data_IF_340342595199
#
_entry.id   IF_340342595199
#
_cell.length_a   1.000
_cell.length_b   1.000
_cell.length_c   1.000
_cell.angle_alpha   90.00
_cell.angle_beta   90.00
_cell.angle_gamma   90.00
#
_symmetry.space_group_name_H-M   'P 1'
#
loop_
_entity.id
_entity.type
_entity.pdbx_description
1 polymer ?
#
# COMPACT_ATOMS: atom_id res chain seq x y z
N UNK A 1 29.25 -13.84 4.32
CA UNK A 1 27.50 -13.53 4.10
C UNK A 1 27.39 -11.96 3.73
N UNK A 2 26.72 -12.23 2.88
CA UNK A 2 26.52 -10.86 2.66
C UNK A 2 25.36 -10.14 3.50
N UNK A 3 25.73 -8.63 3.70
CA UNK A 3 25.33 -8.21 4.98
C UNK A 3 23.85 -7.33 4.31
N UNK A 4 24.14 -6.45 3.16
CA UNK A 4 23.42 -6.20 3.00
C UNK A 4 21.83 -5.75 2.91
N UNK A 5 21.07 -4.91 3.28
CA UNK A 5 19.50 -4.76 3.18
C UNK A 5 19.29 -4.33 1.85
N UNK A 6 18.15 -4.63 1.34
CA UNK A 6 18.15 -4.41 -0.59
C UNK A 6 16.36 -4.18 -0.51
N UNK A 7 16.08 -2.50 -0.79
CA UNK A 7 14.45 -1.73 -1.30
C UNK A 7 14.27 -2.74 -2.51
N UNK A 8 13.16 -3.06 -3.19
CA UNK A 8 12.33 -2.84 -4.75
C UNK A 8 11.59 -1.62 -4.29
N UNK A 9 12.49 -0.65 -5.29
CA UNK A 9 11.79 0.80 -5.16
C UNK A 9 10.62 0.18 -6.50
N UNK A 10 9.38 0.98 -5.89
CA UNK A 10 7.70 0.69 -6.64
C UNK A 10 7.89 2.67 -7.28
N UNK A 11 7.24 2.31 -8.46
CA UNK A 11 7.10 3.52 -8.87
C UNK A 11 5.48 3.47 -10.34
N UNK A 12 5.15 4.57 -10.13
CA UNK A 12 4.55 4.64 -11.78
C UNK A 12 3.96 6.11 -12.29
N UNK A 13 4.03 6.24 -13.20
CA UNK A 13 4.09 7.48 -13.64
C UNK A 13 5.23 8.62 -13.70
N UNK A 14 6.29 7.77 -13.17
CA UNK A 14 7.79 8.54 -13.06
C UNK A 14 7.63 8.85 -11.82
N UNK A 15 6.92 8.49 -11.07
CA UNK A 15 7.06 8.46 -9.57
C UNK A 15 7.33 7.85 -8.20
N UNK A 16 8.71 7.76 -7.78
CA UNK A 16 9.14 6.43 -6.66
C UNK A 16 7.87 6.87 -5.76
N UNK A 17 7.51 5.52 -5.45
CA UNK A 17 6.10 5.92 -4.06
C UNK A 17 6.73 6.23 -2.91
N UNK A 18 6.15 6.69 -2.22
CA UNK A 18 6.11 6.79 -0.69
C UNK A 18 6.40 5.62 0.35
N UNK A 19 5.73 4.46 -0.42
CA UNK A 19 6.23 3.16 0.68
C UNK A 19 7.49 2.76 0.43
N UNK A 20 8.23 3.35 -0.73
CA UNK A 20 9.57 3.21 -1.19
C UNK A 20 10.08 3.78 -0.28
N UNK A 21 10.09 5.15 0.12
CA UNK A 21 11.01 5.81 1.01
C UNK A 21 10.86 6.01 2.66
N UNK A 22 9.84 5.22 2.92
CA UNK A 22 9.81 4.41 4.41
C UNK A 22 10.50 3.12 4.41
N UNK A 23 10.45 2.19 3.31
CA UNK A 23 11.36 1.32 3.31
C UNK A 23 13.12 1.67 3.15
N UNK A 24 13.29 2.78 2.33
CA UNK A 24 14.83 3.41 1.99
C UNK A 24 15.13 3.29 4.07
N UNK A 25 14.63 4.17 4.75
CA UNK A 25 14.47 4.43 6.09
C UNK A 25 15.04 3.29 6.96
N UNK A 26 13.96 2.51 7.26
CA UNK A 26 14.20 1.10 7.67
C UNK A 26 15.39 0.08 7.04
N UNK A 27 15.77 -0.04 5.45
CA UNK A 27 16.63 -0.92 5.87
C UNK A 27 17.90 -0.19 5.91
N UNK A 28 18.06 1.33 6.09
CA UNK A 28 19.14 1.75 6.54
C UNK A 28 19.61 1.52 8.51
N UNK A 29 19.12 1.26 9.08
CA UNK A 29 18.81 0.69 10.52
C UNK A 29 19.24 -0.45 10.54
N UNK A 30 18.19 -1.35 9.67
CA UNK A 30 18.75 -3.05 9.31
C UNK A 30 19.96 -2.80 8.51
N UNK A 31 20.53 -2.67 7.82
CA UNK A 31 21.89 -2.43 7.62
C UNK A 31 22.80 -2.16 8.42
N UNK A 32 22.86 -1.09 9.10
CA UNK A 32 24.41 -0.90 10.26
C UNK A 32 23.87 -1.61 11.28
N UNK A 33 22.89 -2.23 11.37
CA UNK A 33 22.49 -3.40 12.82
C UNK A 33 23.19 -5.14 12.00
N UNK A 34 23.07 -5.03 10.64
CA UNK A 34 24.11 -6.31 10.37
C UNK A 34 25.24 -5.93 10.43
N UNK A 35 25.78 -4.79 9.74
CA UNK A 35 27.13 -4.09 9.39
C UNK A 35 27.45 -4.57 8.04
N UNK A 36 26.23 -3.76 6.80
CA UNK A 36 25.87 -3.91 5.74
C UNK A 36 25.68 -2.60 4.94
N UNK A 37 25.39 -2.51 4.05
CA UNK A 37 24.72 -1.61 3.06
C UNK A 37 23.65 -1.43 2.90
N UNK A 38 22.80 -0.50 2.37
CA UNK A 38 21.63 0.13 1.99
C UNK A 38 21.62 0.46 0.33
N UNK A 39 20.86 -0.69 -0.05
CA UNK A 39 20.68 -0.94 -2.01
C UNK A 39 19.39 -0.80 -2.54
N UNK A 40 18.98 0.16 -3.28
CA UNK A 40 17.96 0.14 -3.95
C UNK A 40 17.83 -0.82 -5.16
N UNK A 41 16.72 -1.12 -5.73
CA UNK A 41 16.89 -2.11 -6.58
C UNK A 41 15.74 -1.20 -7.51
N UNK A 42 15.96 -0.15 -8.24
CA UNK A 42 15.08 0.13 -9.38
C UNK A 42 14.94 -0.87 -11.07
N UNK A 43 14.24 -1.26 -11.30
CA UNK A 43 13.52 -1.35 -12.42
C UNK A 43 12.26 -0.90 -13.23
N UNK A 44 13.31 -0.31 -14.35
CA UNK A 44 12.82 1.14 -14.89
C UNK A 44 13.65 2.01 -15.27
N UNK A 45 12.48 3.36 -16.00
CA UNK A 45 13.74 4.32 -16.16
C UNK A 45 14.81 5.13 -14.97
N UNK A 46 15.75 4.98 -15.82
CA UNK A 46 16.82 5.52 -14.90
C UNK A 46 16.98 6.78 -14.55
N UNK A 47 16.10 7.70 -15.09
CA UNK A 47 15.82 8.81 -14.89
C UNK A 47 15.26 8.92 -13.07
N UNK A 48 14.70 7.75 -12.84
CA UNK A 48 14.02 7.97 -11.51
C UNK A 48 15.16 7.23 -9.93
N UNK A 49 16.22 7.10 -10.55
CA UNK A 49 17.70 6.67 -9.70
C UNK A 49 17.80 8.50 -9.14
N UNK A 50 17.74 8.95 -9.58
CA UNK A 50 17.74 10.86 -8.83
C UNK A 50 16.67 11.01 -7.82
N UNK A 51 15.95 10.43 -7.70
CA UNK A 51 14.49 10.92 -7.00
C UNK A 51 15.00 9.44 -5.47
N UNK A 52 16.01 8.66 -5.68
CA UNK A 52 16.20 7.42 -4.39
C UNK A 52 16.98 7.74 -3.70
N UNK A 53 16.81 8.26 -2.94
CA UNK A 53 17.94 8.99 -1.92
C UNK A 53 18.01 8.43 -0.28
N UNK A 54 19.28 8.58 0.08
CA UNK A 54 19.55 7.81 1.52
C UNK A 54 19.59 6.45 1.41
N UNK A 55 19.95 5.92 -0.07
CA UNK A 55 20.58 4.63 -0.07
C UNK A 55 21.91 4.87 -0.74
N UNK A 56 22.84 3.63 0.13
CA UNK A 56 24.32 3.76 -0.22
C UNK A 56 24.70 3.53 -1.83
N UNK A 57 23.74 3.00 -2.73
CA UNK A 57 23.33 2.69 -3.76
C UNK A 57 21.87 1.85 -4.80
N UNK A 58 22.25 2.64 -5.82
CA UNK A 58 20.50 2.63 -6.36
C UNK A 58 20.94 1.79 -7.68
N UNK A 59 20.82 0.29 -7.38
CA UNK A 59 20.84 -0.57 -9.17
C UNK A 59 20.24 -1.00 -9.60
N UNK A 60 20.44 -0.14 -10.52
CA UNK A 60 19.25 -0.19 -12.02
C UNK A 60 19.78 -1.03 -13.16
N UNK A 61 18.09 -1.24 -13.00
CA UNK A 61 18.05 -1.99 -14.99
C UNK A 61 16.73 -1.54 -15.50
N UNK A 62 17.52 -0.26 -16.41
CA UNK A 62 16.54 0.23 -17.85
C UNK A 62 16.31 -0.60 -18.53
N UNK A 63 15.08 -0.70 -19.13
CA UNK A 63 14.79 -1.44 -20.27
C UNK A 63 12.90 -0.54 -20.22
N UNK A 64 12.35 -0.90 -21.68
CA UNK A 64 11.69 -0.44 -21.67
C UNK A 64 10.14 -1.46 -20.75
N UNK A 65 10.34 -2.39 -21.28
CA UNK A 65 9.50 -3.59 -21.08
C UNK A 65 9.66 -3.31 -18.95
N UNK A 66 10.07 -2.16 -18.52
CA UNK A 66 9.77 -2.33 -17.04
C UNK A 66 9.80 -0.73 -16.84
N UNK A 67 9.32 0.02 -17.75
CA UNK A 67 8.55 1.24 -17.69
C UNK A 67 7.30 1.02 -16.61
N UNK A 68 6.25 0.18 -16.81
CA UNK A 68 5.46 -0.35 -15.99
C UNK A 68 5.68 -1.90 -15.39
N UNK A 69 4.99 -1.87 -14.80
CA UNK A 69 5.07 -3.17 -13.45
C UNK A 69 3.98 -4.34 -14.78
N UNK A 70 5.29 -4.90 -14.83
CA UNK A 70 4.51 -6.15 -15.74
C UNK A 70 5.31 -8.05 -15.01
N UNK A 71 4.61 -8.58 -14.39
CA UNK A 71 4.70 -9.66 -13.44
C UNK A 71 6.06 -10.31 -14.00
N UNK A 72 5.84 -10.73 -15.29
CA UNK A 72 6.93 -11.89 -15.74
C UNK A 72 8.39 -10.40 -15.76
N UNK A 73 8.09 -9.89 -16.66
CA UNK A 73 9.37 -8.41 -16.30
C UNK A 73 9.85 -8.27 -15.22
N UNK A 74 9.60 -7.86 -14.20
CA UNK A 74 10.16 -7.92 -12.92
C UNK A 74 10.43 -8.77 -12.10
N UNK A 75 9.91 -10.23 -12.35
CA UNK A 75 10.08 -11.08 -11.99
C UNK A 75 11.83 -12.03 -12.11
N UNK A 76 11.88 -11.95 -13.70
CA UNK A 76 12.77 -11.92 -14.46
C UNK A 76 14.32 -10.68 -14.36
N UNK A 77 14.08 -9.62 -13.95
CA UNK A 77 15.00 -8.62 -13.85
C UNK A 77 15.65 -8.40 -12.29
N UNK A 78 14.49 -9.10 -11.24
CA UNK A 78 14.55 -8.86 -9.86
C UNK A 78 15.52 -10.37 -9.45
N UNK A 79 15.30 -10.86 -10.13
CA UNK A 79 16.25 -12.33 -9.71
C UNK A 79 17.71 -12.46 -10.46
N UNK A 80 18.01 -11.73 -11.55
CA UNK A 80 19.31 -11.37 -12.20
C UNK A 80 20.18 -10.55 -10.93
N UNK A 81 19.10 -9.35 -10.45
CA UNK A 81 19.63 -8.47 -9.49
C UNK A 81 20.23 -9.66 -8.19
N UNK A 82 19.22 -10.23 -8.04
CA UNK A 82 19.58 -10.98 -6.40
C UNK A 82 20.71 -11.93 -6.64
N UNK A 83 20.65 -12.64 -7.78
CA UNK A 83 21.69 -13.89 -8.02
C UNK A 83 23.17 -12.91 -7.67
N UNK A 84 23.22 -11.80 -8.75
CA UNK A 84 24.59 -10.98 -8.30
C UNK A 84 24.62 -10.40 -7.28
N UNK A 85 23.80 -9.75 -6.61
CA UNK A 85 24.21 -8.93 -5.24
C UNK A 85 23.88 -9.54 -4.15
N UNK A 86 23.16 -10.77 -4.54
CA UNK A 86 22.96 -11.62 -3.28
C UNK A 86 22.64 -10.92 -1.91
N UNK A 87 21.78 -10.47 -1.47
CA UNK A 87 21.21 -9.26 -0.38
C UNK A 87 21.18 -10.14 0.54
N UNK A 88 21.37 -10.19 1.95
CA UNK A 88 20.52 -10.79 2.94
C UNK A 88 19.34 -10.29 3.39
N UNK A 89 18.52 -9.41 3.01
CA UNK A 89 17.62 -9.15 3.05
C UNK A 89 17.10 -8.39 2.07
N UNK A 90 15.75 -8.66 1.43
CA UNK A 90 15.05 -8.01 -0.04
C UNK A 90 13.65 -7.54 0.78
N UNK A 91 13.28 -6.07 1.10
CA UNK A 91 12.09 -5.55 1.61
C UNK A 91 11.14 -5.15 0.23
N UNK A 92 10.47 -5.26 0.08
CA UNK A 92 9.02 -5.25 -0.73
C UNK A 92 7.64 -4.26 -0.11
N UNK A 93 7.11 -3.34 -0.34
CA UNK A 93 6.00 -2.82 0.05
C UNK A 93 4.71 -3.99 0.06
N UNK A 94 4.32 -4.27 0.81
CA UNK A 94 2.74 -5.37 0.86
C UNK A 94 1.65 -4.27 0.19
N UNK A 95 1.87 -4.28 -1.39
CA UNK A 95 1.39 -3.74 -1.94
C UNK A 95 0.90 -4.41 -3.39
N UNK A 96 0.31 -3.74 -4.33
CA UNK A 96 0.25 -4.78 -5.51
C UNK A 96 1.67 -5.94 -6.10
N UNK A 97 2.24 -5.29 -5.89
CA UNK A 97 3.65 -5.60 -6.83
C UNK A 97 4.22 -6.69 -5.66
N UNK A 98 4.49 -6.05 -4.86
CA UNK A 98 4.99 -7.17 -3.22
C UNK A 98 4.38 -8.33 -2.86
N UNK A 99 3.03 -7.67 -2.88
CA UNK A 99 2.22 -9.35 -3.07
C UNK A 99 2.20 -10.29 -4.37
N UNK A 100 2.44 -9.76 -5.73
CA UNK A 100 2.33 -10.31 -6.43
C UNK A 100 3.82 -11.41 -6.73
N UNK A 101 5.20 -10.16 -6.00
CA UNK A 101 6.02 -11.22 -6.77
C UNK A 101 6.79 -12.11 -5.72
N UNK A 102 6.31 -11.31 -4.02
CA UNK A 102 6.98 -12.15 -3.14
C UNK A 102 6.87 -13.45 -2.78
N UNK A 103 5.76 -14.16 -3.45
CA UNK A 103 5.73 -15.46 -3.00
C UNK A 103 6.33 -16.36 -4.35
N UNK A 104 6.39 -15.25 -5.44
CA UNK A 104 7.38 -16.23 -6.84
C UNK A 104 8.51 -16.35 -6.54
N UNK A 105 9.32 -14.89 -5.84
CA UNK A 105 10.61 -15.06 -5.59
C UNK A 105 10.91 -15.67 -4.56
N UNK A 106 10.16 -16.11 -3.59
CA UNK A 106 10.36 -17.17 -2.22
C UNK A 106 10.38 -18.46 -2.83
N UNK A 107 10.16 -18.84 -3.75
CA UNK A 107 10.55 -20.17 -4.38
C UNK A 107 11.57 -20.01 -5.44
N UNK A 108 11.41 -18.80 -6.11
CA UNK A 108 12.44 -19.03 -7.32
C UNK A 108 13.82 -18.61 -6.97
N UNK A 109 14.34 -17.74 -5.67
CA UNK A 109 15.61 -17.23 -5.19
C UNK A 109 15.56 -18.51 -3.55
N UNK A 110 14.97 -19.15 -3.59
CA UNK A 110 14.50 -20.28 -2.26
C UNK A 110 15.44 -19.79 -0.82
N UNK A 111 14.39 -18.73 -0.68
CA UNK A 111 14.69 -17.75 0.62
C UNK A 111 13.05 -17.46 1.11
N UNK A 112 13.09 -17.68 2.55
CA UNK A 112 12.25 -17.30 3.19
C UNK A 112 11.40 -16.60 3.22
N UNK A 113 10.01 -16.25 3.14
CA UNK A 113 9.19 -14.65 2.85
C UNK A 113 8.66 -14.27 4.15
N UNK A 114 8.59 -13.68 4.97
CA UNK A 114 7.69 -13.04 5.67
C UNK A 114 6.35 -12.20 4.92
N UNK A 115 5.52 -12.03 4.73
CA UNK A 115 4.50 -11.35 4.45
C UNK A 115 3.94 -10.22 5.50
N UNK A 116 3.33 -9.49 5.32
CA UNK A 116 2.24 -8.31 6.08
C UNK A 116 3.13 -8.11 7.27
N UNK A 117 4.53 -7.58 7.28
CA UNK A 117 4.95 -7.30 8.37
C UNK A 117 4.62 -5.96 9.12
N UNK A 118 4.80 -5.75 10.29
CA UNK A 118 4.52 -5.10 10.69
C UNK A 118 5.84 -4.20 11.73
N UNK A 119 6.61 -4.62 11.79
CA UNK A 119 7.89 -4.57 12.38
C UNK A 119 9.27 -5.48 12.21
N UNK A 120 10.47 -4.91 12.10
CA UNK A 120 11.63 -5.78 11.86
C UNK A 120 12.39 -5.75 13.01
N UNK A 121 13.20 -6.42 13.23
CA UNK A 121 14.02 -6.63 14.38
C UNK A 121 15.74 -7.67 14.04
N UNK A 122 16.86 -7.22 14.53
CA UNK A 122 17.60 -7.52 14.41
C UNK A 122 18.21 -8.03 15.52
N UNK A 123 18.41 -9.43 16.08
CA UNK A 123 19.21 -9.23 17.31
C UNK A 123 20.55 -10.56 16.93
N UNK A 124 21.23 -10.66 17.36
CA UNK A 124 22.59 -11.29 17.14
C UNK A 124 23.08 -11.77 15.30
N UNK A 125 22.07 -10.80 14.60
CA UNK A 125 22.15 -11.17 12.84
C UNK A 125 21.13 -12.24 12.26
N UNK A 126 20.19 -12.25 13.65
CA UNK A 126 19.08 -12.43 13.11
C UNK A 126 18.22 -12.24 13.17
N UNK A 127 17.15 -11.93 11.68
CA UNK A 127 16.22 -11.06 11.34
C UNK A 127 15.28 -11.56 11.73
N UNK A 128 14.52 -11.27 12.48
CA UNK A 128 12.76 -11.70 13.03
C UNK A 128 11.89 -10.14 12.67
N UNK A 129 10.69 -10.73 11.94
CA UNK A 129 9.56 -10.27 11.67
C UNK A 129 8.61 -10.68 12.33
N UNK A 130 8.06 -9.02 12.47
CA UNK A 130 6.36 -9.31 13.60
C UNK A 130 5.05 -8.99 12.29
N UNK A 131 4.58 -10.22 11.71
CA UNK A 131 3.40 -10.19 10.77
C UNK A 131 2.08 -10.39 11.48
N UNK A 132 1.04 -9.72 10.69
CA UNK A 132 0.01 -9.83 11.08
C UNK A 132 -0.76 -10.62 10.27
N UNK A 133 -1.59 -11.62 11.00
CA UNK A 133 -2.39 -12.63 10.51
C UNK A 133 -3.62 -12.87 10.81
N UNK A 134 -4.58 -13.64 10.42
CA UNK A 134 -5.86 -13.45 10.75
C UNK A 134 -6.13 -12.16 10.33
N UNK A 135 -5.99 -11.30 9.51
CA UNK A 135 -6.84 -10.05 9.39
C UNK A 135 -5.98 -9.23 10.30
N UNK A 136 -5.24 -9.36 10.74
CA UNK A 136 -5.02 -8.52 11.94
C UNK A 136 -5.00 -8.94 12.85
N UNK A 137 -5.49 -9.87 13.72
CA UNK A 137 -6.03 -10.03 14.91
C UNK A 137 -5.02 -11.06 15.49
N UNK A 138 -4.01 -11.34 15.06
CA UNK A 138 -2.56 -12.04 16.09
C UNK A 138 -1.83 -11.53 14.93
N UNK A 139 -0.98 -11.12 15.90
CA UNK A 139 0.76 -10.72 15.65
C UNK A 139 1.68 -12.18 15.60
N UNK A 140 2.36 -12.28 14.80
CA UNK A 140 3.43 -13.45 14.60
C UNK A 140 4.85 -13.36 14.78
N UNK A 141 5.71 -13.74 15.26
CA UNK A 141 7.15 -13.08 14.99
C UNK A 141 7.56 -14.54 14.59
N UNK A 142 8.13 -14.54 13.88
CA UNK A 142 9.02 -15.21 12.48
C UNK A 142 10.34 -14.82 12.41
N UNK A 143 11.26 -15.51 13.00
CA UNK A 143 12.75 -15.75 12.69
C UNK A 143 13.08 -15.93 10.71
N UNK A 144 13.57 -14.78 10.50
CA UNK A 144 13.95 -15.60 9.16
C UNK A 144 15.61 -16.25 9.14
N UNK A 145 15.94 -16.76 8.88
CA UNK A 145 17.20 -17.88 9.15
C UNK A 145 18.15 -17.46 7.80
N UNK A 146 19.22 -18.46 7.64
CA UNK A 146 20.00 -18.12 6.51
C UNK A 146 20.93 -17.25 6.27
N UNK A 147 21.16 -17.22 4.98
CA UNK A 147 21.52 -16.02 4.30
C UNK A 147 21.11 -15.10 3.39
N UNK A 148 20.06 -15.08 3.32
CA UNK A 148 19.21 -14.71 2.46
C UNK A 148 17.40 -14.78 2.85
N UNK A 149 16.73 -13.53 2.79
CA UNK A 149 14.99 -13.68 3.08
C UNK A 149 14.53 -12.39 2.69
N UNK A 150 13.21 -12.67 2.44
CA UNK A 150 12.26 -11.85 1.82
C UNK A 150 11.26 -11.22 2.73
N UNK A 151 10.17 -10.12 2.88
CA UNK A 151 9.74 -9.27 3.60
C UNK A 151 9.27 -8.40 2.97
N UNK A 152 7.69 -8.92 3.14
CA UNK A 152 6.33 -7.89 2.17
C UNK A 152 6.06 -7.15 3.60
N UNK A 153 6.07 -5.51 3.60
CA UNK A 153 6.19 -5.12 4.74
C UNK A 153 4.66 -3.60 4.31
N UNK A 154 4.09 -3.53 5.67
CA UNK A 154 2.75 -3.21 5.79
C UNK A 154 2.73 -1.68 5.22
N UNK A 155 2.45 -0.78 4.68
CA UNK A 155 2.39 0.79 4.40
C UNK A 155 2.37 1.37 5.68
N UNK A 156 3.19 2.12 6.03
CA UNK A 156 3.16 2.97 7.40
C UNK A 156 3.30 2.07 8.28
N UNK A 157 4.30 0.87 8.38
CA UNK A 157 4.87 0.78 9.57
C UNK A 157 5.95 1.10 10.04
N UNK A 158 6.55 1.95 9.08
CA UNK A 158 7.61 2.39 9.24
C UNK A 158 7.16 4.38 9.39
N UNK A 159 8.17 4.62 10.54
CA UNK A 159 8.05 6.67 9.50
C UNK A 159 8.38 6.77 8.17
N UNK A 160 8.25 7.82 8.03
CA UNK A 160 9.04 8.39 6.56
C UNK A 160 9.86 9.31 6.45
N UNK A 161 10.74 9.07 7.79
CA UNK A 161 11.98 9.49 7.41
C UNK A 161 12.72 9.46 6.84
N UNK A 162 12.46 8.95 5.34
CA UNK A 162 13.05 9.35 4.02
C UNK A 162 13.92 11.03 4.12
N UNK A 163 14.95 11.21 4.66
CA UNK A 163 15.58 12.68 4.33
C UNK A 163 15.86 12.70 3.22
N UNK A 164 15.11 13.63 2.12
CA UNK A 164 15.00 13.97 1.20
C UNK A 164 16.44 15.21 0.88
N UNK A 165 17.38 15.43 1.82
CA UNK A 165 18.18 16.14 2.09
C UNK A 165 19.44 15.12 1.77
N UNK A 166 19.67 13.80 2.38
CA UNK A 166 20.52 12.67 1.80
C UNK A 166 21.35 13.46 0.64
N UNK A 167 22.53 12.70 0.87
CA UNK A 167 23.29 12.27 -0.84
C UNK A 167 22.39 11.76 -1.60
N UNK A 168 22.86 12.15 -3.11
CA UNK A 168 22.44 11.18 -3.97
C UNK A 168 23.58 9.62 -4.01
N UNK A 169 22.55 8.91 -4.32
CA UNK A 169 22.86 7.36 -4.17
C UNK A 169 24.02 7.32 -5.21
N UNK A 170 24.90 6.20 -5.40
CA UNK A 170 25.83 5.95 -6.22
C UNK A 170 24.93 5.24 -7.34
N UNK A 171 24.63 5.33 -8.65
CA UNK A 171 24.15 4.46 -9.58
C UNK A 171 24.92 3.38 -10.19
N UNK A 172 24.57 2.17 -10.10
CA UNK A 172 25.21 1.01 -10.57
C UNK A 172 24.06 0.09 -11.57
N UNK A 173 24.66 0.07 -13.06
CA UNK A 173 23.58 -0.22 -14.32
C UNK A 173 24.02 -1.95 -13.96
N UNK A 174 22.77 -2.33 -14.20
CA UNK A 174 23.20 -3.72 -14.65
C UNK A 174 22.18 -3.99 -15.71
N UNK A 175 23.21 -4.75 -16.35
CA UNK A 175 22.24 -5.69 -18.04
C UNK A 175 20.94 -5.95 -17.73
N UNK A 176 20.08 -5.60 -18.46
CA UNK A 176 18.95 -6.45 -18.46
C UNK A 176 18.73 -7.62 -19.05
N UNK A 177 18.53 -8.55 -18.15
CA UNK A 177 18.82 -9.94 -18.42
C UNK A 177 17.84 -10.22 -20.18
N UNK A 178 18.26 -11.26 -20.56
CA UNK A 178 17.54 -11.72 -21.77
C UNK A 178 16.67 -11.83 -21.91
N UNK A 179 15.41 -12.05 -22.92
CA UNK A 179 13.93 -12.40 -22.94
C UNK A 179 13.25 -11.43 -22.55
N UNK A 180 13.64 -10.02 -22.12
CA UNK A 180 12.33 -8.76 -21.89
C UNK A 180 11.31 -8.29 -23.07
N UNK A 181 12.36 -8.66 -24.08
CA UNK A 181 11.63 -8.44 -25.34
C UNK A 181 11.07 -9.43 -26.16
N UNK A 182 10.62 -10.55 -25.30
CA UNK A 182 9.60 -11.83 -25.67
C UNK A 182 8.65 -12.19 -24.48
N UNK A 183 7.91 -11.41 -24.03
CA UNK A 183 7.59 -11.07 -22.89
C UNK A 183 6.00 -12.46 -23.39
N UNK A 184 5.56 -13.07 -22.28
CA UNK A 184 4.00 -13.50 -22.76
C UNK A 184 2.90 -12.52 -22.35
N UNK A 185 3.46 -11.48 -21.41
CA UNK A 185 2.15 -10.49 -21.24
C UNK A 185 2.63 -9.33 -21.71
N UNK A 186 1.69 -8.54 -21.79
CA UNK A 186 2.08 -6.65 -22.41
C UNK A 186 1.09 -6.17 -21.83
N UNK A 187 1.47 -5.22 -21.35
CA UNK A 187 0.23 -4.37 -20.94
C UNK A 187 -0.40 -3.53 -21.95
N UNK A 188 -1.86 -3.54 -21.61
CA UNK A 188 -2.70 -2.53 -22.93
C UNK A 188 -3.04 -1.42 -22.76
N UNK A 189 -3.41 -1.12 -21.39
CA UNK A 189 -3.65 0.24 -21.15
C UNK A 189 -3.44 0.34 -19.63
N UNK A 190 -3.03 1.85 -18.88
CA UNK A 190 -3.24 2.11 -17.40
C UNK A 190 -4.40 2.94 -17.33
N UNK A 191 -5.49 2.25 -16.58
CA UNK A 191 -6.28 3.32 -16.15
C UNK A 191 -6.23 4.06 -15.17
N UNK A 192 -5.72 5.38 -14.98
CA UNK A 192 -5.42 6.49 -14.09
C UNK A 192 -7.31 6.75 -13.33
N UNK A 193 -7.14 7.43 -12.56
CA UNK A 193 -7.59 7.86 -11.39
C UNK A 193 -8.57 9.38 -13.42
N UNK A 194 -9.75 9.46 -13.49
CA UNK A 194 -9.91 10.12 -14.47
C UNK A 194 -10.28 11.92 -14.17
N UNK A 195 -9.14 12.34 -15.32
CA UNK A 195 -9.21 13.74 -14.75
C UNK A 195 -10.06 14.26 -14.33
N UNK A 196 -9.92 14.73 -12.98
CA UNK A 196 -11.33 15.87 -12.26
C UNK A 196 -11.84 14.68 -11.39
N UNK A 197 -11.98 13.73 -10.85
CA UNK A 197 -12.17 13.12 -9.72
C UNK A 197 -11.06 13.39 -8.31
N UNK A 198 -12.13 13.42 -7.10
CA UNK A 198 -11.69 13.93 -6.51
C UNK A 198 -10.20 12.97 -5.39
N UNK A 199 -9.43 13.73 -4.89
CA UNK A 199 -8.21 13.33 -4.10
C UNK A 199 -8.81 12.77 -2.85
N UNK A 200 -9.55 11.29 -2.69
CA UNK A 200 -10.31 11.25 -1.03
C UNK A 200 -9.13 10.52 -0.40
N UNK A 201 -7.36 10.53 -0.45
CA UNK A 201 -6.24 10.52 0.84
C UNK A 201 -6.43 11.67 1.20
N UNK A 202 -5.79 12.53 0.47
CA UNK A 202 -6.03 13.78 1.15
C UNK A 202 -7.25 14.88 1.43
N UNK A 203 -8.17 14.29 1.45
CA UNK A 203 -9.50 15.06 2.32
C UNK A 203 -9.31 14.99 3.79
N UNK A 204 -9.69 16.21 4.80
CA UNK A 204 -9.71 16.16 5.93
C UNK A 204 -10.96 15.22 6.56
N UNK A 205 -11.99 15.83 5.49
CA UNK A 205 -13.88 14.41 6.07
C UNK A 205 -13.69 14.18 5.00
N UNK A 206 -14.38 12.60 5.04
CA UNK A 206 -15.40 11.87 4.05
C UNK A 206 -16.68 11.47 4.40
N UNK A 207 -17.55 11.56 3.67
CA UNK A 207 -18.58 11.16 3.53
C UNK A 207 -18.29 9.25 3.04
N UNK A 208 -18.63 8.64 3.90
CA UNK A 208 -18.63 6.91 2.44
C UNK A 208 -19.82 6.13 2.93
N UNK A 209 -19.83 5.35 1.91
CA UNK A 209 -20.86 4.91 1.75
C UNK A 209 -20.77 3.20 1.66
N UNK A 210 -21.03 2.02 1.79
CA UNK A 210 -21.09 0.61 2.06
C UNK A 210 -22.64 0.15 1.18
N UNK A 211 -22.44 -1.06 1.07
CA UNK A 211 -23.67 -1.88 0.54
C UNK A 211 -24.71 -1.91 1.03
N UNK A 212 -25.26 -1.03 2.25
CA UNK A 212 -26.27 -0.60 2.95
C UNK A 212 -27.25 -0.04 2.21
N UNK A 213 -26.58 0.78 1.21
CA UNK A 213 -27.27 1.76 0.66
C UNK A 213 -28.38 1.21 -0.65
N UNK A 214 -27.95 0.16 -0.24
CA UNK A 214 -28.80 -1.47 -1.37
C UNK A 214 -28.68 -0.81 -2.84
N UNK A 215 -29.03 0.24 -3.40
CA UNK A 215 -28.54 0.66 -4.83
C UNK A 215 -28.21 1.80 -5.76
N UNK A 216 -27.80 1.73 -6.67
CA UNK A 216 -26.85 2.86 -7.32
C UNK A 216 -28.16 4.45 -7.37
N UNK A 217 -29.56 3.71 -7.19
CA UNK A 217 -30.23 5.22 -7.29
C UNK A 217 -30.13 5.86 -6.00
N UNK A 218 -29.78 5.15 -4.83
CA UNK A 218 -29.76 5.84 -3.83
C UNK A 218 -28.68 6.26 -3.33
N UNK A 219 -27.55 6.34 -4.41
CA UNK A 219 -26.87 6.83 -3.80
C UNK A 219 -26.64 8.51 -3.68
N UNK A 220 -27.28 9.38 -4.21
CA UNK A 220 -28.30 10.78 -4.50
C UNK A 220 -28.32 11.07 -2.74
N UNK A 221 -28.64 10.05 -1.70
CA UNK A 221 -29.06 10.55 -0.66
C UNK A 221 -27.70 11.10 -0.03
N UNK A 222 -26.78 10.13 0.25
CA UNK A 222 -25.66 10.23 0.26
C UNK A 222 -24.54 11.44 -0.42
N UNK A 223 -24.75 11.23 -1.55
CA UNK A 223 -24.48 12.36 -1.80
C UNK A 223 -24.35 13.72 -2.07
N UNK A 224 -25.78 14.26 -1.24
CA UNK A 224 -26.45 15.25 -0.92
C UNK A 224 -25.78 15.64 0.38
N UNK A 225 -25.56 14.78 1.68
CA UNK A 225 -24.72 15.01 2.37
C UNK A 225 -23.28 15.54 2.50
N UNK A 226 -22.87 14.79 1.18
CA UNK A 226 -21.55 14.88 1.10
C UNK A 226 -21.00 16.13 0.57
N UNK A 227 -22.44 16.95 -0.22
CA UNK A 227 -22.36 18.32 -1.21
C UNK A 227 -22.72 19.31 0.01
N UNK A 228 -23.58 19.15 1.03
CA UNK A 228 -23.99 19.93 2.09
C UNK A 228 -22.67 20.22 3.05
N UNK A 229 -21.78 18.95 3.12
CA UNK A 229 -20.87 19.82 4.13
C UNK A 229 -19.44 19.43 3.02
N UNK A 230 -19.54 20.13 1.97
CA UNK A 230 -18.52 20.29 1.01
C UNK A 230 -17.32 19.43 0.84
N UNK A 231 -17.78 18.28 1.05
CA UNK A 231 -16.78 17.02 1.10
C UNK A 231 -16.89 15.74 -0.04
N UNK A 232 -15.59 15.36 -0.24
CA UNK A 232 -15.93 14.06 -0.73
C UNK A 232 -17.22 12.88 -0.60
N UNK A 233 -17.36 12.06 -1.61
CA UNK A 233 -18.11 11.12 -1.33
C UNK A 233 -16.57 9.77 -1.64
N UNK A 234 -16.91 8.93 -0.83
CA UNK A 234 -16.18 7.69 -0.61
C UNK A 234 -16.90 6.40 -0.83
N UNK A 235 -16.51 5.43 -0.64
CA UNK A 235 -16.54 4.11 -1.08
C UNK A 235 -16.54 2.68 -0.18
N UNK A 236 -16.95 1.90 0.41
CA UNK A 236 -16.37 0.10 0.40
C UNK A 236 -16.32 -0.35 -1.05
N UNK A 237 -15.37 -1.47 -0.83
CA UNK A 237 -14.93 -2.10 -2.38
C UNK A 237 -16.25 -2.97 -3.00
N UNK A 238 -17.55 -3.11 -2.35
CA UNK A 238 -19.27 -3.49 -2.62
C UNK A 238 -19.85 -2.82 -3.36
N UNK A 239 -19.32 -1.18 -3.00
CA UNK A 239 -20.44 -0.46 -3.82
C UNK A 239 -19.55 -0.02 -5.67
N UNK A 240 -17.56 -0.34 -5.16
CA UNK A 240 -16.77 0.30 -6.23
C UNK A 240 -17.08 -1.33 -7.24
N UNK A 241 -17.31 -2.29 -6.89
CA UNK A 241 -17.41 -3.94 -7.49
C UNK A 241 -18.83 -3.93 -8.22
N UNK A 242 -19.49 -2.80 -7.96
CA UNK A 242 -20.98 -2.94 -8.84
C UNK A 242 -20.77 -2.01 -9.42
N UNK A 243 -20.30 -1.00 -10.01
CA UNK A 243 -19.56 -0.10 -10.68
C UNK A 243 -20.72 0.81 -10.46
N UNK A 244 -20.90 1.47 -8.88
CA UNK A 244 -22.20 2.56 -8.67
C UNK A 244 -20.79 3.85 -8.33
N UNK A 245 -19.63 3.53 -8.26
CA UNK A 245 -18.77 4.78 -7.72
C UNK A 245 -17.40 3.99 -8.36
N UNK A 246 -16.43 4.76 -8.97
CA UNK A 246 -15.32 4.65 -9.62
C UNK A 246 -14.27 4.01 -8.90
N UNK A 247 -12.96 3.29 -8.90
CA UNK A 247 -12.01 2.82 -8.29
C UNK A 247 -11.18 3.91 -7.30
N UNK A 248 -11.24 5.00 -8.13
CA UNK A 248 -10.71 6.07 -6.97
C UNK A 248 -11.34 6.52 -5.78
N UNK A 249 -12.64 6.35 -5.71
CA UNK A 249 -13.29 6.16 -4.96
C UNK A 249 -13.12 5.09 -3.29
N UNK A 250 -13.00 4.03 -3.89
CA UNK A 250 -12.46 3.03 -2.70
C UNK A 250 -11.63 3.28 -1.97
N UNK A 251 -12.25 3.18 -0.15
CA UNK A 251 -11.67 3.18 0.78
C UNK A 251 -11.41 2.08 0.60
N UNK A 252 -10.04 1.47 1.57
CA UNK A 252 -9.33 -0.51 2.30
C UNK A 252 -8.31 -0.89 1.47
N UNK A 253 -7.83 -1.66 2.19
CA UNK A 253 -6.47 -2.08 1.70
C UNK A 253 -7.05 -3.01 0.31
N UNK A 254 -7.34 -3.02 -0.64
CA UNK A 254 -7.09 -2.90 -1.93
C UNK A 254 -7.32 -1.63 -2.67
N UNK A 255 -7.95 -0.43 -1.86
CA UNK A 255 -7.84 0.66 -2.79
C UNK A 255 -7.03 1.90 -1.62
N UNK A 256 -7.40 2.56 -1.56
CA UNK A 256 -7.24 3.90 -0.75
C UNK A 256 -6.72 3.61 0.65
N UNK A 257 -5.82 4.30 1.26
CA UNK A 257 -5.79 4.23 2.64
C UNK A 257 -6.05 5.85 2.47
N UNK A 258 -6.81 6.07 4.06
CA UNK A 258 -7.43 7.77 3.97
C UNK A 258 -7.10 7.69 5.71
N UNK A 259 -6.53 8.85 6.17
CA UNK A 259 -6.52 9.43 7.84
C UNK A 259 -6.97 10.62 7.52
N UNK A 260 -8.44 10.99 7.29
CA UNK A 260 -9.05 12.16 7.76
C UNK A 260 -9.22 12.49 8.91
N UNK A 261 -9.57 13.72 9.36
CA UNK A 261 -10.17 14.21 10.86
C UNK A 261 -11.07 13.62 11.08
N UNK A 262 -12.01 13.51 9.90
CA UNK A 262 -13.72 12.52 10.30
C UNK A 262 -14.06 12.23 8.91
N UNK A 263 -14.36 10.78 9.64
CA UNK A 263 -15.24 9.64 8.54
C UNK A 263 -16.59 9.40 8.43
N UNK A 264 -17.46 9.46 8.20
CA UNK A 264 -18.42 9.18 7.73
C UNK A 264 -19.20 8.10 7.15
N UNK A 265 -19.65 7.17 8.09
CA UNK A 265 -20.06 5.66 7.49
C UNK A 265 -20.86 5.49 7.14
N UNK A 266 -21.68 5.27 6.19
CA UNK A 266 -23.18 5.08 6.21
C UNK A 266 -23.15 3.91 5.87
N UNK A 267 -24.04 2.92 6.23
CA UNK A 267 -24.19 1.28 5.60
C UNK A 267 -23.07 0.25 5.28
N UNK A 268 -22.28 0.70 6.04
CA UNK A 268 -20.62 0.25 5.90
C UNK A 268 -20.25 -0.98 6.54
N UNK A 269 -20.42 -2.26 6.82
CA UNK A 269 -20.65 -3.51 7.62
C UNK A 269 -19.02 -3.20 8.57
N UNK A 270 -18.28 -2.42 8.30
CA UNK A 270 -16.56 -3.02 8.61
C UNK A 270 -15.76 -4.26 8.62
N UNK A 271 -16.10 -4.56 7.54
CA UNK A 271 -15.18 -5.82 6.71
C UNK A 271 -13.34 -5.56 7.13
N UNK A 272 -12.72 -6.46 7.71
CA UNK A 272 -11.24 -6.22 8.29
C UNK A 272 -10.63 -5.56 7.29
N UNK A 273 -10.88 -5.66 5.96
CA UNK A 273 -9.96 -5.15 4.73
C UNK A 273 -10.47 -3.81 4.71
N UNK A 274 -12.05 -3.00 4.87
CA UNK A 274 -12.21 -1.77 4.73
C UNK A 274 -11.53 -1.31 5.89
N UNK A 275 -12.08 -1.58 6.84
CA UNK A 275 -11.09 -1.12 8.61
C UNK A 275 -9.89 -1.02 8.71
N UNK A 276 -8.35 -1.27 7.78
CA UNK A 276 -7.52 -1.35 7.29
C UNK A 276 -7.29 0.21 6.88
N UNK A 277 -7.92 0.08 5.66
CA UNK A 277 -7.89 1.79 4.87
C UNK A 277 -8.72 3.04 5.57
N UNK A 278 -9.29 2.87 6.96
CA UNK A 278 -9.54 4.27 7.61
C UNK A 278 -9.63 4.34 9.10
N UNK A 279 -9.22 3.06 9.64
CA UNK A 279 -8.98 3.21 11.15
C UNK A 279 -8.05 3.74 11.97
N UNK A 280 -7.55 4.60 10.90
CA UNK A 280 -6.41 5.97 11.37
C UNK A 280 -7.34 7.39 11.21
N UNK A 281 -8.50 6.92 11.09
CA UNK A 281 -9.10 8.51 11.30
C UNK A 281 -9.55 8.92 12.49
N UNK A 282 -9.45 10.36 12.66
CA UNK A 282 -9.14 10.79 14.36
C UNK A 282 -10.75 10.44 14.78
N UNK A 283 -11.42 11.38 13.78
CA UNK A 283 -12.99 10.96 14.25
C UNK A 283 -13.75 9.81 13.38
N UNK A 284 -14.27 8.35 13.65
CA UNK A 284 -15.15 7.95 13.00
C UNK A 284 -16.63 7.89 13.38
N UNK A 285 -17.68 8.19 12.95
CA UNK A 285 -19.04 8.02 13.02
C UNK A 285 -19.85 7.18 11.90
N UNK A 286 -20.13 6.02 12.50
CA UNK A 286 -20.83 4.81 11.82
C UNK A 286 -22.49 4.79 11.94
N UNK A 287 -23.19 4.65 10.90
CA UNK A 287 -24.29 4.25 10.36
C UNK A 287 -24.77 3.01 10.29
N UNK A 288 -25.20 1.81 10.91
CA UNK A 288 -25.18 0.64 10.25
C UNK A 288 -26.57 -0.01 11.09
N UNK A 289 -27.56 -0.65 10.31
CA UNK A 289 -28.60 -1.37 11.17
C UNK A 289 -28.67 -2.23 11.95
N UNK A 290 -27.39 -2.71 11.50
CA UNK A 290 -26.80 -4.05 12.30
C UNK A 290 -25.98 -3.45 13.34
N UNK A 291 -26.35 -4.35 14.95
CA UNK A 291 -25.82 -3.39 15.53
C UNK A 291 -24.34 -4.47 16.24
N UNK A 292 -24.45 -5.62 15.71
CA UNK A 292 -23.27 -6.38 15.63
C UNK A 292 -22.15 -6.22 14.71
N UNK A 293 -22.38 -5.02 13.92
CA UNK A 293 -21.40 -4.75 12.90
C UNK A 293 -20.50 -4.19 13.09
N UNK A 294 -19.00 -5.07 12.36
CA UNK A 294 -18.08 -4.72 13.24
C UNK A 294 -17.43 -3.19 12.92
N UNK A 295 -18.15 -2.40 12.15
CA UNK A 295 -17.26 -1.45 12.63
C UNK A 295 -18.15 -0.18 13.47
N UNK A 296 -18.43 -0.91 14.40
CA UNK A 296 -18.96 0.13 15.65
C UNK A 296 -17.46 -0.29 16.64
N UNK A 297 -17.16 -1.32 16.44
CA UNK A 297 -15.42 -2.05 17.05
C UNK A 297 -14.63 -1.02 16.70
N UNK A 298 -14.75 0.13 15.94
CA UNK A 298 -13.63 1.26 15.96
C UNK A 298 -14.46 2.60 15.73
N UNK A 299 -15.40 2.61 15.68
CA UNK A 299 -16.45 4.10 15.25
C UNK A 299 -16.13 4.70 17.04
N UNK A 300 -16.27 5.89 17.13
CA UNK A 300 -16.07 6.60 18.01
C UNK A 300 -17.75 7.00 18.26
N UNK A 301 -18.75 7.69 17.37
CA UNK A 301 -20.15 7.21 17.83
C UNK A 301 -20.57 6.50 16.77
N UNK A 302 -21.73 5.34 16.89
CA UNK A 302 -22.37 5.02 16.49
C UNK A 302 -23.81 5.11 16.23
N UNK A 303 -24.74 4.88 15.53
CA UNK A 303 -25.96 4.42 15.60
C UNK A 303 -26.71 3.64 14.98
N UNK A 304 -27.56 3.46 15.21
CA UNK A 304 -28.48 1.80 14.58
C UNK A 304 -29.90 1.95 13.49
N UNK A 305 -29.96 3.78 13.53
CA UNK A 305 -30.79 4.12 12.86
C UNK A 305 -30.76 4.00 11.68
N UNK A 306 -31.54 3.80 10.75
CA UNK A 306 -31.29 3.84 9.29
C UNK A 306 -31.10 4.91 8.29
N UNK A 307 -30.15 4.65 8.03
CA UNK A 307 -29.57 5.74 6.92
C UNK A 307 -30.68 6.66 6.41
N UNK A 308 -31.82 5.93 5.57
CA UNK A 308 -32.38 6.91 4.67
C UNK A 308 -33.19 7.87 5.56
N UNK A 309 -33.41 7.37 6.70
CA UNK A 309 -34.05 7.99 8.03
C UNK A 309 -33.22 9.47 8.13
N UNK A 310 -31.44 8.93 8.68
CA UNK A 310 -30.60 9.72 9.42
C UNK A 310 -30.18 10.85 8.16
N UNK A 311 -29.59 10.15 7.12
CA UNK A 311 -29.21 11.03 5.98
C UNK A 311 -29.94 12.23 5.87
N UNK A 312 -31.01 12.33 5.48
CA UNK A 312 -31.69 13.38 4.49
C UNK A 312 -31.76 14.41 5.87
N UNK A 313 -32.13 14.45 7.31
CA UNK A 313 -32.24 14.60 8.82
C UNK A 313 -30.94 15.35 9.01
N UNK A 314 -29.72 14.97 8.80
CA UNK A 314 -28.55 15.49 9.15
C UNK A 314 -28.48 16.69 8.17
N UNK A 315 -28.18 16.42 6.63
CA UNK A 315 -28.73 17.32 5.31
C UNK A 315 -29.54 18.49 5.56
N UNK A 316 -30.81 18.59 6.34
CA UNK A 316 -31.49 19.55 6.79
C UNK A 316 -30.54 20.00 8.04
N UNK A 317 -29.96 19.37 8.60
CA UNK A 317 -29.41 20.23 10.33
C UNK A 317 -28.18 21.10 9.28
N UNK A 318 -27.38 20.45 8.84
CA UNK A 318 -26.13 21.51 7.93
C UNK A 318 -26.78 22.45 7.35
N UNK A 319 -27.64 22.47 6.55
CA UNK A 319 -28.01 23.66 5.50
C UNK A 319 -29.24 24.49 6.50
N UNK A 320 -29.72 23.99 7.84
CA UNK A 320 -30.49 25.20 8.36
C UNK A 320 -30.02 25.91 9.63
#
# INVERSE_FOLDING_TARGET
MNRNVMVLAEHTAMQVSEGTYELIGEARELASALGGVTEVVLLGPRELAGQLRGADAVVCVDHPALADYLPEAYERALLEVLSQRAPRLLLMSNATVGLDLGAALAVRWDAPLAAYVSALVIDDGVVTATAKILGGKVLAEVELPGERAIATVLSGAFGTDADQSAAAADVVEVTPPAGLDALRMSLRQVIGAGVGDVDIAAAEMLVSVGRGIESQDNLGIVAELADALGVPLSASRPVVDAGWLPKTRQVGQSGLKVKPRAYLAFGISGAPEHLEGMRNAELIVACNTDPGAPIFGVAHFGTTVDLFDLVPALVDRVRG
#
